data_IF_692648259844
#
_entry.id   IF_692648259844
#
_cell.length_a   1.000
_cell.length_b   1.000
_cell.length_c   1.000
_cell.angle_alpha   90.00
_cell.angle_beta   90.00
_cell.angle_gamma   90.00
#
_symmetry.space_group_name_H-M   'P 1'
#
loop_
_entity.id
_entity.type
_entity.pdbx_description
1 polymer ?
#
# COMPACT_ATOMS: atom_id res chain seq x y z
N UNK A 1 -24.38 8.57 -17.31
CA UNK A 1 -23.19 9.85 -17.55
C UNK A 1 -21.83 9.49 -16.52
N UNK A 2 -20.95 8.46 -16.55
CA UNK A 2 -19.78 8.44 -15.49
C UNK A 2 -19.02 9.69 -16.00
N UNK A 3 -18.17 10.31 -15.23
CA UNK A 3 -17.27 11.47 -15.73
C UNK A 3 -16.38 10.74 -15.44
N UNK A 4 -15.36 10.85 -16.72
CA UNK A 4 -14.25 10.26 -17.09
C UNK A 4 -13.35 11.06 -16.11
N UNK A 5 -11.89 10.69 -15.01
CA UNK A 5 -11.64 11.24 -14.46
C UNK A 5 -10.68 12.09 -15.26
N UNK A 6 -10.63 13.51 -15.26
CA UNK A 6 -9.88 14.86 -16.13
C UNK A 6 -7.89 14.10 -15.96
N UNK A 7 -7.86 14.28 -16.76
CA UNK A 7 -6.18 13.64 -17.40
C UNK A 7 -5.32 13.93 -16.70
N UNK A 8 -6.05 15.14 -15.68
CA UNK A 8 -4.33 15.77 -14.59
C UNK A 8 -4.79 15.06 -13.27
N UNK A 9 -5.44 14.18 -12.73
CA UNK A 9 -5.51 13.43 -11.22
C UNK A 9 -4.34 12.49 -11.78
N UNK A 10 -3.52 11.97 -12.74
CA UNK A 10 -2.52 11.10 -12.82
C UNK A 10 -1.06 11.58 -12.04
N UNK A 11 -0.65 12.54 -12.35
CA UNK A 11 0.30 13.40 -12.43
C UNK A 11 0.29 14.06 -10.79
N UNK A 12 -0.51 14.17 -9.98
CA UNK A 12 -0.87 14.85 -8.63
C UNK A 12 0.27 13.18 -7.97
N UNK A 13 1.55 13.68 -6.72
CA UNK A 13 2.23 13.09 -5.84
C UNK A 13 1.19 12.22 -5.11
N UNK A 14 0.33 13.08 -4.40
CA UNK A 14 -0.31 12.66 -3.11
C UNK A 14 -1.54 12.12 -3.63
N UNK A 15 -2.10 11.65 -4.84
CA UNK A 15 -2.78 10.90 -5.35
C UNK A 15 -2.04 9.05 -5.72
N UNK A 16 -0.67 9.01 -6.14
CA UNK A 16 -0.04 8.43 -5.88
C UNK A 16 -0.03 7.51 -4.37
N UNK A 17 -0.12 8.74 -3.72
CA UNK A 17 -0.18 7.90 -1.80
C UNK A 17 -1.47 7.48 -1.31
N UNK A 18 -1.87 8.32 -1.94
CA UNK A 18 -3.65 7.74 -1.31
C UNK A 18 -4.01 6.32 -1.96
N UNK A 19 -3.39 6.42 -2.94
CA UNK A 19 -3.60 5.08 -3.49
C UNK A 19 -2.78 3.93 -2.92
N UNK A 20 -1.86 4.05 -2.73
CA UNK A 20 -0.72 3.26 -1.49
C UNK A 20 -1.74 3.06 -0.24
N UNK A 21 -1.84 4.35 0.35
CA UNK A 21 -2.59 4.33 1.71
C UNK A 21 -4.16 3.04 1.68
N UNK A 22 -4.58 3.32 0.58
CA UNK A 22 -6.24 2.52 0.33
C UNK A 22 -5.91 1.30 -0.28
N UNK A 23 -4.53 0.81 -0.43
CA UNK A 23 -4.33 -0.59 -0.53
C UNK A 23 -3.93 -1.16 -0.10
N UNK A 24 -2.89 -0.50 0.96
CA UNK A 24 -2.76 -1.16 2.38
C UNK A 24 -3.68 -1.22 3.21
N UNK A 25 -4.26 -0.53 3.32
CA UNK A 25 -5.96 -0.91 4.52
C UNK A 25 -6.12 -2.01 4.14
N UNK A 26 -6.93 -1.95 2.48
CA UNK A 26 -7.58 -2.96 1.61
C UNK A 26 -6.89 -4.35 1.91
N UNK A 27 -5.38 -4.23 1.68
CA UNK A 27 -5.03 -6.16 1.36
C UNK A 27 -4.64 -6.44 3.39
N UNK A 28 -4.99 -5.62 4.39
CA UNK A 28 -4.89 -6.03 5.89
C UNK A 28 -6.73 -6.82 5.64
N UNK A 29 -7.35 -5.66 5.19
CA UNK A 29 -8.32 -6.45 5.80
C UNK A 29 -9.10 -7.33 4.73
N UNK A 30 -8.39 -8.04 3.55
CA UNK A 30 -8.87 -8.90 2.77
C UNK A 30 -8.19 -10.04 3.74
N UNK A 31 -6.61 -9.85 3.94
CA UNK A 31 -6.52 -11.24 4.96
C UNK A 31 -7.16 -11.44 6.60
N UNK A 32 -7.98 -10.35 6.70
CA UNK A 32 -8.67 -11.05 8.11
C UNK A 32 -10.00 -11.55 7.36
N UNK A 33 -10.12 -11.56 6.21
CA UNK A 33 -11.60 -11.44 5.43
C UNK A 33 -13.12 -10.95 6.34
N UNK A 34 -12.77 -9.77 6.45
CA UNK A 34 -13.89 -8.89 7.03
C UNK A 34 -14.35 -7.90 6.29
N UNK A 35 -15.68 -8.03 5.87
CA UNK A 35 -16.73 -7.09 5.29
C UNK A 35 -16.46 -5.84 5.14
N UNK A 36 -16.82 -4.58 4.90
CA UNK A 36 -16.84 -3.44 6.03
C UNK A 36 -17.65 -3.33 6.39
N UNK A 37 -19.30 -3.81 6.72
CA UNK A 37 -20.16 -4.03 7.52
C UNK A 37 -19.74 -4.82 8.96
N UNK A 38 -18.71 -5.61 8.42
CA UNK A 38 -18.07 -5.87 10.10
C UNK A 38 -16.89 -5.39 10.83
N UNK A 39 -16.71 -4.33 10.20
CA UNK A 39 -15.33 -3.84 10.13
C UNK A 39 -16.30 -2.69 10.88
N UNK A 40 -17.57 -1.91 10.53
CA UNK A 40 -18.42 -0.68 11.29
C UNK A 40 -19.13 -1.55 12.70
N UNK A 41 -19.53 -2.97 12.53
CA UNK A 41 -20.24 -3.54 14.03
C UNK A 41 -19.12 -3.25 14.58
N UNK A 42 -17.47 -3.90 14.57
CA UNK A 42 -16.33 -4.16 15.76
C UNK A 42 -16.52 -2.45 16.03
N UNK A 43 -16.67 -1.67 14.92
CA UNK A 43 -15.96 0.13 15.49
C UNK A 43 -17.06 0.28 16.31
N UNK A 44 -18.36 -0.15 16.10
CA UNK A 44 -19.61 0.27 17.05
C UNK A 44 -19.55 -0.61 18.49
N UNK A 45 -18.85 -1.67 18.45
CA UNK A 45 -18.78 -2.53 19.47
C UNK A 45 -17.75 -1.37 20.33
N UNK A 46 -16.45 -1.11 20.08
CA UNK A 46 -15.06 -0.33 20.78
C UNK A 46 -16.00 1.25 21.33
N UNK A 47 -17.25 1.67 20.77
CA UNK A 47 -17.77 3.03 20.84
C UNK A 47 -17.38 3.97 19.94
N UNK A 48 -17.21 3.48 18.46
CA UNK A 48 -16.82 4.56 17.55
C UNK A 48 -17.93 4.30 16.34
N UNK A 49 -18.56 5.52 16.39
CA UNK A 49 -20.19 5.58 15.36
C UNK A 49 -19.36 5.72 13.71
N UNK A 50 -18.97 4.48 13.37
CA UNK A 50 -18.76 4.19 11.94
C UNK A 50 -20.17 3.39 11.31
N UNK A 51 -19.81 4.01 10.26
CA UNK A 51 -21.30 2.76 9.53
C UNK A 51 -20.12 2.36 8.22
N UNK A 52 -21.10 1.27 7.71
CA UNK A 52 -20.38 0.48 6.70
C UNK A 52 -19.79 1.54 5.30
N UNK A 53 -21.02 2.60 5.08
CA UNK A 53 -20.50 3.92 3.77
C UNK A 53 -20.01 4.76 4.55
N UNK A 54 -19.48 4.98 5.95
CA UNK A 54 -18.30 6.24 5.94
C UNK A 54 -17.00 5.24 6.15
N UNK A 55 -16.64 3.60 6.63
CA UNK A 55 -15.75 3.09 6.26
C UNK A 55 -15.11 3.09 4.75
N UNK A 56 -15.97 2.91 4.13
CA UNK A 56 -16.14 2.35 2.55
C UNK A 56 -15.62 4.07 1.95
N UNK A 57 -16.22 5.28 2.17
CA UNK A 57 -15.73 6.53 1.68
C UNK A 57 -14.90 6.78 2.47
N UNK A 58 -14.36 6.35 3.78
CA UNK A 58 -12.87 6.75 3.92
C UNK A 58 -11.78 6.46 3.29
N UNK A 59 -12.05 5.13 3.62
CA UNK A 59 -10.78 3.73 2.26
C UNK A 59 -11.16 4.13 0.86
N UNK A 60 -12.15 4.99 0.23
CA UNK A 60 -12.41 4.67 -1.27
C UNK A 60 -11.33 6.01 -1.05
N UNK A 61 -11.22 6.80 -0.47
CA UNK A 61 -10.84 8.40 -0.41
C UNK A 61 -9.24 8.42 -0.65
N UNK A 62 -8.91 7.32 0.47
CA UNK A 62 -7.32 7.18 0.75
C UNK A 62 -6.74 8.76 1.48
N UNK A 63 -7.71 9.50 2.09
CA UNK A 63 -7.29 10.77 2.48
C UNK A 63 -8.13 10.03 3.88
N UNK A 64 -7.73 9.50 5.35
CA UNK A 64 -8.15 9.42 6.26
C UNK A 64 -7.19 9.80 7.74
N UNK A 65 -8.21 9.99 8.67
CA UNK A 65 -7.31 10.49 10.07
C UNK A 65 -6.07 8.82 10.20
N UNK A 66 -5.06 9.43 11.10
CA UNK A 66 -4.30 8.26 11.65
C UNK A 66 -4.95 7.74 13.00
N UNK A 67 -5.92 8.34 13.21
CA UNK A 67 -6.64 7.71 14.80
C UNK A 67 -7.95 7.03 14.09
N UNK A 68 -8.60 6.71 12.61
CA UNK A 68 -9.36 6.10 12.17
C UNK A 68 -7.97 4.94 11.72
N UNK A 69 -7.22 5.14 10.96
CA UNK A 69 -6.41 4.03 11.10
C UNK A 69 -5.97 3.28 12.06
N UNK A 70 -5.96 3.71 12.89
CA UNK A 70 -5.60 2.74 14.56
C UNK A 70 -6.80 1.81 14.76
N UNK A 71 -7.59 2.76 14.67
CA UNK A 71 -8.99 1.99 14.99
C UNK A 71 -9.53 1.17 14.23
N UNK A 72 -8.98 1.45 12.83
CA UNK A 72 -9.42 0.20 11.75
C UNK A 72 -8.22 -1.02 11.94
N UNK A 73 -7.20 -1.10 12.42
CA UNK A 73 -6.35 -1.36 12.42
C UNK A 73 -7.17 -2.64 14.25
N UNK A 74 -7.03 -1.81 14.95
CA UNK A 74 -7.48 -2.62 16.22
C UNK A 74 -8.75 -3.72 15.99
N UNK A 75 -9.66 -3.14 15.37
CA UNK A 75 -10.55 -3.46 14.93
C UNK A 75 -10.40 -5.15 14.20
N UNK A 76 -9.04 -4.82 13.45
CA UNK A 76 -8.80 -6.09 12.44
C UNK A 76 -8.09 -7.02 13.31
N UNK A 77 -7.41 -6.54 14.18
CA UNK A 77 -6.43 -7.36 14.75
C UNK A 77 -5.32 -7.38 14.36
N UNK A 78 -4.59 -6.36 14.12
CA UNK A 78 -3.77 -6.49 13.02
C UNK A 78 -2.85 -5.30 13.90
N UNK A 79 -1.42 -5.82 14.40
CA UNK A 79 -0.43 -4.71 15.04
C UNK A 79 0.64 -4.36 14.36
N UNK A 80 1.00 -4.58 12.94
CA UNK A 80 1.86 -4.05 11.92
C UNK A 80 1.25 -4.82 10.60
N UNK A 81 1.35 -3.46 9.90
CA UNK A 81 1.39 -3.20 8.58
C UNK A 81 2.48 -3.05 7.54
N UNK A 82 2.70 -3.96 7.23
CA UNK A 82 4.30 -4.30 6.48
C UNK A 82 4.17 -3.26 5.33
N UNK A 83 4.82 -1.62 5.25
CA UNK A 83 5.27 -1.00 3.93
C UNK A 83 6.54 -1.20 3.42
N UNK A 84 6.62 -1.64 2.39
CA UNK A 84 7.97 -1.69 1.86
C UNK A 84 8.11 -0.78 1.07
N UNK A 85 9.25 0.91 1.39
CA UNK A 85 9.50 1.48 0.43
C UNK A 85 10.48 0.82 -0.32
N UNK A 86 9.44 1.33 -1.76
CA UNK A 86 10.22 1.70 -3.42
C UNK A 86 11.52 2.02 -3.30
N UNK A 87 12.36 2.20 -2.94
CA UNK A 87 13.83 3.00 -3.07
C UNK A 87 14.03 3.17 -4.52
N UNK A 88 13.54 3.99 -5.61
CA UNK A 88 13.83 3.88 -6.52
C UNK A 88 14.41 5.56 -6.53
N UNK A 89 15.86 4.90 -6.98
CA UNK A 89 17.05 5.71 -6.88
C UNK A 89 18.67 5.43 -7.28
N UNK A 90 19.14 5.71 -7.63
CA UNK A 90 21.06 5.66 -8.09
C UNK A 90 21.26 5.96 -6.22
N UNK A 91 22.15 5.39 -5.58
CA UNK A 91 22.11 5.03 -4.27
C UNK A 91 23.80 5.32 -4.81
N UNK A 92 24.39 6.23 -4.48
CA UNK A 92 26.29 5.91 -3.98
C UNK A 92 26.36 5.60 -2.88
N UNK A 93 26.53 4.06 -2.65
CA UNK A 93 27.48 3.38 -1.71
C UNK A 93 28.90 4.08 -1.53
N UNK A 94 28.76 4.87 -0.31
CA UNK A 94 30.33 5.02 0.12
C UNK A 94 31.19 3.59 0.04
N UNK A 95 32.73 4.34 -0.40
CA UNK A 95 33.35 2.44 -0.51
C UNK A 95 33.18 2.02 0.43
N UNK A 96 33.75 2.19 1.49
CA UNK A 96 33.87 1.02 2.67
C UNK A 96 32.75 0.65 3.23
N UNK A 97 31.66 0.77 2.54
CA UNK A 97 30.16 0.10 2.54
C UNK A 97 30.14 -1.23 1.47
N UNK A 98 30.99 -1.80 0.65
CA UNK A 98 30.93 -2.27 -0.58
C UNK A 98 31.41 -3.64 0.34
N UNK A 99 32.35 -3.84 1.05
CA UNK A 99 32.80 -5.02 2.06
C UNK A 99 32.12 -5.64 2.72
N UNK A 100 30.84 -5.20 2.91
CA UNK A 100 29.59 -5.45 4.19
C UNK A 100 28.41 -5.87 3.53
N UNK A 101 28.53 -5.67 1.92
CA UNK A 101 26.99 -6.11 1.36
C UNK A 101 26.86 -7.58 1.09
N UNK A 102 25.65 -8.13 1.68
CA UNK A 102 25.33 -9.37 1.56
C UNK A 102 25.77 -9.77 0.07
N UNK A 103 26.92 -10.86 -0.21
CA UNK A 103 26.77 -10.62 -1.63
C UNK A 103 25.58 -11.74 -2.88
N UNK A 104 25.16 -10.49 -2.91
CA UNK A 104 24.28 -10.85 -3.84
C UNK A 104 24.80 -12.22 -5.13
N UNK A 105 24.68 -13.43 -5.16
CA UNK A 105 24.71 -14.54 -6.19
C UNK A 105 23.68 -14.04 -7.24
N UNK A 106 23.87 -13.61 -7.84
CA UNK A 106 23.57 -13.01 -9.40
C UNK A 106 23.10 -14.59 -10.18
N UNK A 107 21.95 -15.11 -10.10
CA UNK A 107 21.26 -16.09 -10.68
C UNK A 107 21.13 -15.80 -12.05
N UNK A 108 21.14 -17.14 -13.09
CA UNK A 108 21.22 -15.88 -14.48
C UNK A 108 19.49 -15.89 -14.84
N UNK A 109 18.83 -16.24 -14.27
CA UNK A 109 17.45 -15.70 -14.12
C UNK A 109 17.55 -14.26 -13.95
N UNK A 110 17.97 -13.74 -13.22
CA UNK A 110 18.36 -12.37 -12.74
C UNK A 110 18.97 -11.46 -13.71
N UNK A 111 19.73 -12.39 -14.72
CA UNK A 111 20.77 -11.37 -15.43
C UNK A 111 20.21 -11.66 -16.81
N UNK A 112 18.75 -12.75 -16.88
CA UNK A 112 18.19 -12.53 -18.20
C UNK A 112 16.98 -11.59 -17.98
N UNK A 113 16.48 -11.41 -16.76
CA UNK A 113 15.28 -10.31 -16.43
C UNK A 113 15.69 -8.85 -16.18
N UNK A 114 17.22 -8.20 -15.96
CA UNK A 114 17.98 -6.95 -16.19
C UNK A 114 18.34 -6.67 -17.89
N UNK A 115 18.43 -7.57 -18.45
CA UNK A 115 19.38 -7.79 -19.88
C UNK A 115 17.59 -8.11 -20.64
N UNK A 116 16.79 -6.89 -20.88
CA UNK A 116 15.48 -6.87 -22.03
C UNK A 116 15.83 -8.11 -22.71
N UNK A 117 14.63 -8.95 -22.83
CA UNK A 117 14.92 -9.97 -23.91
C UNK A 117 14.83 -9.48 -25.09
N UNK A 118 15.74 -9.56 -26.15
CA UNK A 118 15.57 -9.41 -27.77
C UNK A 118 14.15 -9.58 -28.22
N UNK A 119 13.52 -8.90 -28.32
CA UNK A 119 11.99 -9.57 -29.27
C UNK A 119 12.70 -9.95 -30.53
N UNK A 120 12.53 -11.67 -30.45
CA UNK A 120 12.60 -12.44 -31.63
C UNK A 120 11.17 -12.40 -32.10
N UNK A 121 11.21 -12.06 -33.47
CA UNK A 121 10.36 -11.91 -35.03
C UNK A 121 9.32 -13.12 -34.86
#
# INVERSE_FOLDING_TARGET
MAKRPATSDLDDPENVWREKARTLLRVEQRRQNLTYADIAERMQAIGIEETEVSVRNKISRGTFPATFMLQFMHVLGVDLIPFKPQLTGEFTLAPDLLDKVPQVRMTPELIAALVGTPKKE
#
